data_IF_858926926777
#
_entry.id   IF_858926926777
#
_cell.length_a   1.000
_cell.length_b   1.000
_cell.length_c   1.000
_cell.angle_alpha   90.00
_cell.angle_beta   90.00
_cell.angle_gamma   90.00
#
_symmetry.space_group_name_H-M   'P 1'
#
loop_
_entity.id
_entity.type
_entity.pdbx_description
1 polymer ?
#
# COMPACT_ATOMS: atom_id res chain seq x y z
N UNK A 1 5.19 30.80 -11.60
CA UNK A 1 3.83 30.84 -11.38
C UNK A 1 3.56 30.56 -10.00
N UNK A 2 2.92 31.74 -9.42
CA UNK A 2 2.07 31.67 -8.34
C UNK A 2 0.52 30.80 -7.81
N UNK A 3 0.40 31.12 -6.99
CA UNK A 3 -0.79 30.22 -6.39
C UNK A 3 -2.10 31.12 -6.52
N UNK A 4 -1.66 32.78 -6.95
CA UNK A 4 -2.59 33.50 -7.10
C UNK A 4 -2.98 33.17 -9.03
N UNK A 5 -1.74 33.06 -9.39
CA UNK A 5 -1.86 32.83 -11.30
C UNK A 5 -2.80 31.82 -11.57
N UNK A 6 -4.04 32.86 -12.25
CA UNK A 6 -5.16 31.84 -12.97
C UNK A 6 -4.54 31.07 -14.61
N UNK A 7 -3.63 32.27 -15.23
CA UNK A 7 -3.10 31.98 -16.44
C UNK A 7 -1.63 31.87 -16.27
N UNK A 8 -0.98 31.39 -16.99
CA UNK A 8 0.78 31.39 -17.33
C UNK A 8 1.36 32.64 -17.42
N UNK A 9 2.33 32.87 -17.23
CA UNK A 9 2.69 34.56 -17.13
C UNK A 9 3.42 34.55 -18.54
N UNK A 10 4.16 33.50 -18.56
CA UNK A 10 4.70 33.67 -19.84
C UNK A 10 4.00 32.94 -20.88
N UNK A 11 3.28 32.27 -21.27
CA UNK A 11 2.12 31.51 -22.51
C UNK A 11 1.16 32.70 -22.74
N UNK A 12 0.17 32.72 -21.45
CA UNK A 12 -1.45 33.11 -21.18
C UNK A 12 -2.00 31.81 -21.30
N UNK A 13 -1.43 30.67 -21.31
CA UNK A 13 -2.51 30.10 -21.04
C UNK A 13 -3.32 29.37 -19.82
N UNK A 14 -4.27 28.98 -19.86
CA UNK A 14 -5.21 29.10 -18.10
C UNK A 14 -4.60 27.88 -17.84
N UNK A 15 -3.99 28.19 -16.30
CA UNK A 15 -3.89 26.97 -15.26
C UNK A 15 -4.90 25.66 -15.02
N UNK A 16 -4.46 24.51 -15.21
CA UNK A 16 -5.11 23.71 -14.68
C UNK A 16 -5.63 24.24 -12.51
N UNK A 17 -6.75 24.29 -12.58
CA UNK A 17 -7.30 24.17 -11.44
C UNK A 17 -6.78 23.72 -10.11
N UNK A 18 -5.99 22.62 -10.37
CA UNK A 18 -5.16 21.58 -9.39
C UNK A 18 -3.74 21.71 -9.55
N UNK A 19 -3.28 22.56 -9.95
CA UNK A 19 -1.61 22.77 -10.61
C UNK A 19 -0.87 22.81 -9.15
N UNK A 20 -1.01 23.52 -7.90
CA UNK A 20 -0.84 23.47 -6.89
C UNK A 20 -0.99 22.04 -6.63
N UNK A 21 -1.77 21.64 -5.95
CA UNK A 21 -1.87 20.26 -5.94
C UNK A 21 -1.41 18.76 -6.30
N UNK A 22 -1.50 19.13 -7.90
CA UNK A 22 -0.81 18.44 -8.36
C UNK A 22 1.33 18.60 -7.89
N UNK A 23 1.50 19.50 -7.46
CA UNK A 23 3.15 19.60 -6.56
C UNK A 23 3.12 18.53 -5.09
N UNK A 24 2.07 18.70 -4.53
CA UNK A 24 1.85 18.20 -3.36
C UNK A 24 1.82 16.42 -3.65
N UNK A 25 1.10 16.21 -4.38
CA UNK A 25 0.64 15.02 -5.25
C UNK A 25 2.01 14.57 -5.59
N UNK A 26 3.24 14.96 -6.20
CA UNK A 26 4.78 14.59 -6.57
C UNK A 26 5.99 14.42 -5.46
N UNK A 27 5.28 15.10 -4.34
CA UNK A 27 6.08 15.03 -3.49
C UNK A 27 5.44 13.85 -2.27
N UNK A 28 4.02 13.24 -2.69
CA UNK A 28 3.69 12.29 -2.14
C UNK A 28 4.45 11.24 -2.96
N UNK A 29 4.59 11.35 -4.54
CA UNK A 29 4.56 10.07 -5.13
C UNK A 29 6.84 9.84 -4.90
N UNK A 30 7.32 10.69 -4.47
CA UNK A 30 8.58 10.89 -3.86
C UNK A 30 8.98 9.89 -3.12
N UNK A 31 8.05 10.06 -1.71
CA UNK A 31 8.25 9.86 -1.00
C UNK A 31 8.00 8.26 -0.80
N UNK A 32 6.34 7.88 -1.69
CA UNK A 32 6.43 6.23 -2.01
C UNK A 32 7.44 5.44 -2.82
N UNK A 33 7.94 5.93 -3.75
CA UNK A 33 8.80 5.76 -4.47
C UNK A 33 10.72 5.64 -3.72
N UNK A 34 10.94 6.17 -3.08
CA UNK A 34 11.87 6.25 -1.97
C UNK A 34 11.49 4.67 -0.85
N UNK A 35 10.14 4.82 -0.43
CA UNK A 35 9.95 3.64 0.54
C UNK A 35 10.41 2.47 -0.68
N UNK A 36 10.00 2.15 -1.78
CA UNK A 36 9.96 1.22 -3.10
C UNK A 36 11.54 0.73 -3.29
N UNK A 37 12.34 1.81 -3.60
CA UNK A 37 13.62 2.20 -3.61
C UNK A 37 14.24 1.07 -2.49
N UNK A 38 14.03 1.16 -1.07
CA UNK A 38 14.68 0.83 -0.15
C UNK A 38 14.06 -0.68 0.21
N UNK A 39 13.47 -1.50 -0.52
CA UNK A 39 13.41 -2.35 -0.93
C UNK A 39 14.04 -3.00 -2.01
N UNK A 40 14.71 -2.56 -2.47
CA UNK A 40 15.66 -3.26 -3.94
C UNK A 40 14.93 -3.06 -5.33
N UNK A 41 13.70 -2.56 -5.57
CA UNK A 41 12.76 -2.72 -6.16
C UNK A 41 12.61 -1.33 -6.94
N UNK A 42 12.53 -1.41 -8.64
CA UNK A 42 12.72 -0.08 -9.46
C UNK A 42 11.14 1.14 -9.32
N UNK A 43 11.06 2.02 -8.84
CA UNK A 43 9.92 2.37 -8.59
C UNK A 43 9.26 2.74 -9.99
N UNK A 44 9.67 2.82 -11.03
CA UNK A 44 9.52 3.05 -12.67
C UNK A 44 8.96 2.27 -12.73
N UNK A 45 9.35 0.81 -12.93
CA UNK A 45 8.84 -0.55 -13.52
C UNK A 45 7.58 -0.69 -12.52
N UNK A 46 7.39 -0.09 -11.57
CA UNK A 46 6.06 -0.87 -10.09
C UNK A 46 4.77 0.19 -10.49
N UNK A 47 5.49 1.40 -11.43
CA UNK A 47 4.04 2.29 -11.65
C UNK A 47 3.40 1.62 -12.47
N UNK A 48 1.87 1.86 -12.00
CA UNK A 48 0.85 1.29 -12.90
C UNK A 48 -0.48 1.94 -12.46
N UNK A 49 -0.33 3.21 -12.37
CA UNK A 49 -0.99 4.93 -13.06
C UNK A 49 -0.29 5.82 -12.00
N UNK A 50 -1.10 7.05 -12.09
CA UNK A 50 -0.99 8.02 -11.37
C UNK A 50 -0.77 7.86 -9.78
N UNK A 51 0.19 7.90 -9.34
CA UNK A 51 -0.03 7.64 -7.97
C UNK A 51 -0.36 6.55 -7.59
N UNK A 52 0.18 5.78 -8.03
CA UNK A 52 -0.44 3.88 -7.79
C UNK A 52 1.00 3.18 -8.56
N UNK A 53 1.38 2.09 -7.84
CA UNK A 53 2.28 1.30 -7.91
C UNK A 53 1.86 0.07 -7.34
N UNK A 54 2.19 -1.16 -7.76
CA UNK A 54 2.34 -2.49 -7.52
C UNK A 54 3.43 -3.35 -7.82
N UNK A 55 3.89 -3.72 -7.42
CA UNK A 55 5.33 -4.68 -6.85
C UNK A 55 5.00 -6.09 -6.57
N UNK A 56 5.99 -6.67 -6.53
CA UNK A 56 6.67 -7.82 -5.55
C UNK A 56 7.50 -7.67 -4.63
N UNK A 57 7.58 -7.77 -3.45
CA UNK A 57 8.82 -8.44 -2.76
C UNK A 57 8.95 -10.05 -1.93
N UNK A 58 9.38 -10.68 -2.66
CA UNK A 58 9.39 -11.48 -2.07
C UNK A 58 8.40 -12.68 -2.59
N UNK A 59 7.67 -13.45 -1.94
CA UNK A 59 6.19 -13.93 -2.39
C UNK A 59 5.23 -12.89 -2.53
N UNK A 60 5.00 -11.75 -1.53
CA UNK A 60 4.11 -11.02 -1.23
C UNK A 60 3.82 -9.50 -2.78
N UNK A 61 3.00 -9.88 -3.14
CA UNK A 61 2.45 -8.42 -4.13
C UNK A 61 2.33 -7.15 -2.79
N UNK A 62 2.68 -6.19 -3.05
CA UNK A 62 1.91 -5.12 -2.30
C UNK A 62 1.73 -4.48 -3.57
N UNK A 63 0.62 -3.28 -3.13
CA UNK A 63 -0.04 -2.34 -3.72
C UNK A 63 -0.30 -1.23 -3.27
N UNK A 64 0.20 0.07 -3.78
CA UNK A 64 -0.29 1.40 -2.65
C UNK A 64 -0.77 2.52 -3.73
N UNK A 65 -1.31 3.32 -3.22
CA UNK A 65 -2.29 4.16 -4.30
C UNK A 65 -2.91 4.85 -3.02
N UNK A 66 -3.10 6.13 -3.97
CA UNK A 66 -3.95 7.33 -2.65
C UNK A 66 -5.34 6.82 -3.21
N UNK A 67 -5.40 7.37 -2.02
CA UNK A 67 -7.22 7.12 -2.16
C UNK A 67 -8.24 8.74 -1.25
N UNK A 68 -8.69 9.24 -2.10
CA UNK A 68 -9.59 10.07 -1.90
C UNK A 68 -9.13 11.68 -1.59
N UNK A 69 -7.52 11.13 -2.35
CA UNK A 69 -6.68 12.44 -2.39
C UNK A 69 -5.98 12.78 -0.29
N UNK A 70 -6.46 12.05 0.58
CA UNK A 70 -6.34 12.37 2.06
C UNK A 70 -5.16 10.90 2.86
N UNK A 71 -5.62 9.74 2.17
CA UNK A 71 -4.83 8.48 2.53
C UNK A 71 -4.03 7.94 1.28
N UNK A 72 -2.76 7.74 1.96
CA UNK A 72 -2.18 6.46 1.33
C UNK A 72 -2.78 4.66 1.89
N UNK A 73 -2.86 4.33 0.56
CA UNK A 73 -2.75 2.92 1.48
C UNK A 73 -1.63 1.72 0.66
N UNK A 74 -1.43 0.63 1.60
CA UNK A 74 -0.56 0.20 0.88
C UNK A 74 -1.50 -1.68 1.04
N UNK A 75 -1.64 -2.26 0.37
CA UNK A 75 -2.53 -3.61 0.65
C UNK A 75 -1.52 -4.50 -0.15
N UNK A 76 -1.48 -6.21 0.36
CA UNK A 76 -0.83 -7.23 0.39
C UNK A 76 -2.35 -8.12 0.50
N UNK A 77 -2.87 -8.80 -1.08
CA UNK A 77 -3.23 -10.17 -0.91
C UNK A 77 -2.55 -11.37 0.06
N UNK A 78 -3.15 -11.66 1.14
CA UNK A 78 -2.60 -12.73 1.39
C UNK A 78 -2.86 -14.33 1.31
N UNK A 79 -3.95 -14.57 1.68
CA UNK A 79 -4.77 -15.70 1.12
C UNK A 79 -6.06 -16.00 0.68
N UNK A 80 -6.79 -16.99 0.88
CA UNK A 80 -8.45 -17.14 0.95
C UNK A 80 -9.00 -17.72 1.50
N UNK A 81 -9.93 -17.69 2.21
CA UNK A 81 -10.65 -18.34 3.25
C UNK A 81 -10.84 -19.66 2.84
N UNK A 82 -10.66 -20.02 3.80
CA UNK A 82 -10.89 -21.68 3.96
C UNK A 82 -12.24 -22.54 4.16
N UNK A 83 -12.44 -23.21 2.68
CA UNK A 83 -13.56 -23.49 2.38
C UNK A 83 -14.58 -24.12 3.60
N UNK A 84 -14.06 -24.77 4.96
CA UNK A 84 -14.37 -25.43 6.19
C UNK A 84 -13.63 -24.42 7.49
N UNK A 85 -14.33 -24.89 8.10
CA UNK A 85 -13.94 -23.60 9.62
C UNK A 85 -13.26 -22.62 9.87
N UNK A 86 -14.92 -21.81 9.01
CA UNK A 86 -14.64 -20.41 8.71
C UNK A 86 -14.58 -19.54 10.25
N UNK A 87 -15.04 -20.08 11.21
CA UNK A 87 -15.41 -19.36 12.45
C UNK A 87 -13.85 -18.75 13.39
N UNK A 88 -13.07 -19.94 13.41
CA UNK A 88 -11.50 -19.23 13.96
C UNK A 88 -11.19 -18.21 13.06
N UNK A 89 -10.75 -18.30 11.95
CA UNK A 89 -9.84 -17.68 11.42
C UNK A 89 -10.66 -15.96 11.09
N UNK A 90 -12.13 -16.03 10.85
CA UNK A 90 -12.86 -15.15 11.00
C UNK A 90 -12.91 -14.10 12.47
N UNK A 91 -12.93 -15.07 13.76
CA UNK A 91 -12.47 -14.53 15.08
C UNK A 91 -10.96 -13.89 15.27
N UNK A 92 -10.42 -14.33 14.45
CA UNK A 92 -8.77 -13.60 14.74
C UNK A 92 -8.82 -12.64 13.57
N UNK A 93 -9.29 -12.74 12.68
CA UNK A 93 -8.94 -11.48 11.81
C UNK A 93 -9.77 -10.40 12.44
N UNK A 94 -10.97 -10.42 13.50
CA UNK A 94 -11.46 -9.36 13.94
C UNK A 94 -10.80 -9.19 15.29
N UNK A 95 -10.22 -10.09 15.66
CA UNK A 95 -8.95 -9.47 17.19
C UNK A 95 -7.59 -9.73 17.14
N UNK A 96 -7.33 -9.56 15.71
CA UNK A 96 -5.56 -9.62 15.83
C UNK A 96 -5.16 -8.39 15.53
N UNK A 97 -3.91 -8.17 17.33
CA UNK A 97 -3.62 -6.73 17.65
C UNK A 97 -2.64 -6.76 17.58
N UNK A 98 -1.60 -7.69 17.35
CA UNK A 98 0.08 -8.13 17.07
C UNK A 98 0.62 -7.54 15.84
N UNK A 99 -0.42 -7.61 15.43
CA UNK A 99 0.00 -6.79 13.56
C UNK A 99 0.01 -5.49 13.91
N UNK A 100 0.20 -4.67 14.63
CA UNK A 100 0.44 -3.28 14.35
C UNK A 100 1.37 -2.77 14.24
N UNK A 101 1.64 -1.62 12.89
CA UNK A 101 0.41 -0.24 12.54
C UNK A 101 -0.33 -1.49 11.32
N UNK A 102 -0.57 -2.67 11.09
CA UNK A 102 -0.97 -2.74 9.91
C UNK A 102 -2.90 -3.70 10.12
N UNK A 103 -3.48 -3.71 9.46
CA UNK A 103 -4.54 -4.30 9.40
C UNK A 103 -5.33 -5.51 8.86
N UNK A 104 -5.97 -6.49 9.54
CA UNK A 104 -6.13 -7.62 8.14
C UNK A 104 -7.69 -6.84 7.81
N UNK A 105 -8.39 -7.65 6.40
CA UNK A 105 -9.38 -6.91 5.81
C UNK A 105 -9.90 -8.37 5.15
N UNK A 106 -10.85 -8.37 4.92
CA UNK A 106 -11.53 -9.50 3.92
C UNK A 106 -12.34 -8.47 2.46
N UNK A 107 -11.91 -8.81 1.29
CA UNK A 107 -12.63 -8.45 0.14
C UNK A 107 -13.43 -9.74 -0.76
N UNK A 108 -14.56 -9.91 -0.20
CA UNK A 108 -14.81 -11.09 -0.79
C UNK A 108 -14.19 -12.89 -0.02
N UNK A 109 -13.72 -13.86 -0.94
CA UNK A 109 -12.66 -14.66 0.33
C UNK A 109 -11.77 -14.62 0.02
N UNK A 110 -11.23 -12.89 0.29
CA UNK A 110 -9.97 -12.78 0.16
C UNK A 110 -9.50 -11.96 1.32
N UNK A 111 -8.60 -12.23 1.96
CA UNK A 111 -8.08 -12.26 3.23
C UNK A 111 -6.55 -11.02 2.53
N UNK A 112 -6.80 -10.09 3.17
CA UNK A 112 -5.57 -9.26 3.34
C UNK A 112 -4.98 -8.51 3.93
N UNK A 113 -3.95 -7.68 3.88
CA UNK A 113 -2.99 -6.95 4.91
C UNK A 113 -3.39 -5.74 4.39
N UNK A 114 -3.14 -4.34 5.12
CA UNK A 114 -3.34 -3.31 5.06
C UNK A 114 -2.91 -2.21 6.02
N UNK A 115 -2.07 -1.15 5.14
CA UNK A 115 -1.54 -0.34 5.94
C UNK A 115 -2.19 0.84 5.41
N UNK A 116 -2.91 1.52 6.33
CA UNK A 116 -3.24 3.37 6.14
C UNK A 116 -2.87 4.45 6.91
N UNK A 117 -2.34 5.17 6.06
CA UNK A 117 -1.69 6.38 6.49
C UNK A 117 -2.56 7.64 5.85
N UNK A 118 -2.59 8.53 6.95
CA UNK A 118 -2.97 9.96 6.40
C UNK A 118 -2.01 10.82 5.79
N UNK A 119 -2.77 10.99 4.49
CA UNK A 119 -0.97 11.76 4.02
C UNK A 119 -0.48 13.26 4.91
N UNK A 120 -1.62 13.74 5.56
CA UNK A 120 -0.55 14.83 6.42
C UNK A 120 0.40 14.29 7.41
N UNK A 121 0.47 12.89 7.90
CA UNK A 121 0.85 11.97 8.61
C UNK A 121 2.90 12.25 7.77
N UNK A 122 2.69 12.01 5.89
CA UNK A 122 3.47 11.67 5.76
C UNK A 122 4.47 13.22 5.40
N UNK A 123 4.03 14.16 5.96
CA UNK A 123 4.89 15.69 5.61
C UNK A 123 5.34 15.76 7.25
N UNK A 124 5.16 14.39 8.23
CA UNK A 124 5.28 15.10 9.65
C UNK A 124 6.58 14.70 10.42
N UNK A 125 7.01 14.82 11.34
CA UNK A 125 7.60 13.76 12.19
C UNK A 125 7.47 12.33 12.20
N UNK A 126 6.73 12.16 11.73
CA UNK A 126 6.14 10.37 11.32
C UNK A 126 6.88 10.05 10.49
N UNK A 127 7.15 10.69 9.47
CA UNK A 127 7.48 10.49 8.30
C UNK A 127 8.89 9.17 8.11
N UNK A 128 9.51 9.25 8.88
CA UNK A 128 10.34 8.11 8.46
C UNK A 128 9.86 6.60 9.56
N UNK A 129 9.31 6.89 10.72
CA UNK A 129 7.96 5.90 11.15
C UNK A 129 7.80 5.41 9.72
N UNK A 130 6.75 5.91 8.67
CA UNK A 130 6.02 5.33 8.44
C UNK A 130 6.58 4.93 6.94
N UNK A 131 8.33 5.41 6.63
CA UNK A 131 8.42 4.80 5.37
C UNK A 131 9.39 3.25 5.55
N UNK A 132 9.51 3.45 7.47
CA UNK A 132 9.58 1.61 7.34
C UNK A 132 8.78 1.14 7.44
N UNK A 133 7.40 1.71 8.20
CA UNK A 133 6.47 0.44 7.91
C UNK A 133 5.98 0.11 7.09
N UNK A 134 6.10 0.99 5.39
CA UNK A 134 5.81 0.51 4.34
C UNK A 134 6.94 -0.42 3.83
N UNK A 135 7.87 -0.02 4.28
CA UNK A 135 9.47 -1.25 3.88
C UNK A 135 9.20 -2.49 4.51
N UNK A 136 8.99 -2.79 5.82
CA UNK A 136 8.67 -3.83 6.41
C UNK A 136 7.13 -4.66 6.28
N UNK A 137 6.23 -3.83 5.63
CA UNK A 137 5.45 -4.56 5.08
C UNK A 137 5.45 -5.57 4.07
N UNK A 138 6.23 -5.99 3.63
CA UNK A 138 6.56 -6.96 3.02
C UNK A 138 7.16 -8.30 4.03
N UNK A 139 7.26 -7.77 4.63
CA UNK A 139 8.26 -9.14 5.61
C UNK A 139 6.60 -9.35 6.36
N UNK A 140 6.17 -8.92 6.96
CA UNK A 140 4.77 -9.07 7.38
C UNK A 140 3.47 -9.32 7.18
N UNK A 141 3.99 -9.29 6.17
CA UNK A 141 2.79 -9.73 4.85
C UNK A 141 3.14 -11.69 4.22
N UNK A 142 4.68 -11.56 4.19
CA UNK A 142 4.62 -13.61 3.96
C UNK A 142 4.91 -14.01 5.36
N UNK A 143 5.29 -13.60 6.33
CA UNK A 143 4.85 -13.92 7.96
C UNK A 143 3.33 -14.13 8.07
N UNK A 144 2.22 -13.30 7.45
CA UNK A 144 0.97 -13.53 7.83
C UNK A 144 0.42 -14.54 6.71
N UNK A 145 0.62 -14.82 5.63
CA UNK A 145 0.32 -15.51 4.86
C UNK A 145 0.52 -17.07 5.02
N UNK A 146 1.82 -17.17 5.57
CA UNK A 146 2.27 -18.72 6.32
C UNK A 146 1.55 -18.93 7.42
N UNK A 147 1.30 -17.78 8.27
CA UNK A 147 0.76 -18.05 9.43
C UNK A 147 -1.02 -18.63 9.10
N UNK A 148 -1.44 -17.64 8.46
CA UNK A 148 -3.25 -18.06 7.94
C UNK A 148 -3.06 -19.77 7.00
N UNK A 149 -1.79 -19.83 6.23
CA UNK A 149 -1.54 -21.52 5.57
C UNK A 149 -1.61 -22.43 7.09
N UNK A 150 -1.17 -22.38 7.42
CA UNK A 150 -0.48 -23.31 8.62
C UNK A 150 -1.67 -23.08 9.93
N UNK A 151 -1.76 -22.76 10.15
CA UNK A 151 -3.11 -22.21 12.00
C UNK A 151 -4.47 -22.36 10.94
N UNK A 152 -4.94 -22.06 9.91
CA UNK A 152 -6.45 -22.31 9.36
C UNK A 152 -6.53 -22.96 7.76
N UNK A 153 -5.33 -23.05 7.51
CA UNK A 153 -5.36 -23.77 6.76
C UNK A 153 -6.04 -23.32 5.31
N UNK A 154 -5.86 -21.51 4.99
CA UNK A 154 -6.19 -21.01 4.51
C UNK A 154 -5.08 -21.17 3.29
N UNK A 155 -5.76 -21.43 1.84
CA UNK A 155 -5.25 -21.46 0.54
C UNK A 155 -4.07 -20.29 0.17
N UNK A 156 -3.16 -20.06 -0.30
CA UNK A 156 -2.39 -19.01 -0.92
C UNK A 156 -3.33 -17.78 -1.86
N UNK A 157 -3.25 -16.38 -1.65
CA UNK A 157 -3.58 -15.73 -3.15
C UNK A 157 -2.86 -15.98 -4.29
N UNK A 158 -4.16 -16.08 -5.33
CA UNK A 158 -3.51 -16.43 -6.87
C UNK A 158 -2.14 -15.52 -6.92
N UNK A 159 -2.49 -13.99 -6.35
CA UNK A 159 -1.55 -12.84 -6.50
C UNK A 159 -0.49 -12.87 -5.71
N UNK A 160 -0.25 -14.04 -4.64
CA UNK A 160 1.17 -14.43 -4.41
C UNK A 160 2.20 -14.86 -5.29
N UNK A 161 3.07 -14.59 -5.41
CA UNK A 161 4.21 -15.79 -6.47
C UNK A 161 4.04 -16.58 -5.45
N UNK A 162 3.85 -18.19 -5.53
CA UNK A 162 4.80 -19.28 -5.04
C UNK A 162 5.95 -18.96 -5.72
N UNK A 163 7.13 -18.91 -4.43
CA UNK A 163 8.42 -19.10 -5.27
C UNK A 163 8.55 -20.45 -6.01
N UNK A 164 9.02 -20.13 -7.42
CA UNK A 164 9.38 -20.82 -8.72
C UNK A 164 10.39 -21.79 -8.18
N UNK A 165 10.38 -23.06 -7.85
CA UNK A 165 11.52 -23.62 -6.94
C UNK A 165 11.60 -23.75 -8.93
#
# INVERSE_FOLDING_TARGET
ISEEDEYCPSCGEKLPENIFQQRGLTELAAFCEKAIENMGINPVLARVGYESWTFHKGSSEIRMFVYQRSYLFCTSPLNNLPKKNLEPVLTYLLSAEDIKPYQLGLDGNQIYLSYRIHISDIFSDFAEEIQKNITDMAFKADEMDNYLADTFGCEFSEYAKKDAI
#
